data_IF_379435114152
#
_entry.id   IF_379435114152
#
_cell.length_a   1.000
_cell.length_b   1.000
_cell.length_c   1.000
_cell.angle_alpha   90.00
_cell.angle_beta   90.00
_cell.angle_gamma   90.00
#
_symmetry.space_group_name_H-M   'P 1'
#
loop_
_entity.id
_entity.type
_entity.pdbx_description
1 polymer ?
#
# COMPACT_ATOMS: atom_id res chain seq x y z
N UNK A 1 -16.97 -2.89 -3.25
CA UNK A 1 -16.29 -1.75 -2.18
C UNK A 1 -17.30 -1.30 -1.42
N UNK A 2 -16.78 -1.21 -0.36
CA UNK A 2 -17.44 -0.49 0.49
C UNK A 2 -17.16 1.23 0.81
N UNK A 3 -18.43 2.05 0.76
CA UNK A 3 -18.18 3.26 0.80
C UNK A 3 -17.85 4.08 1.97
N UNK A 4 -17.02 4.72 2.42
CA UNK A 4 -17.13 5.89 4.04
C UNK A 4 -17.25 7.04 3.51
N UNK A 5 -17.99 7.65 3.86
CA UNK A 5 -18.04 9.54 3.96
C UNK A 5 -17.46 10.52 4.92
N UNK A 6 -16.95 11.25 4.59
CA UNK A 6 -16.40 11.93 5.29
C UNK A 6 -17.87 12.02 6.41
N UNK A 7 -19.26 11.97 6.69
CA UNK A 7 -20.30 12.26 7.52
C UNK A 7 -19.67 11.02 8.65
N UNK A 8 -19.56 9.75 8.07
CA UNK A 8 -19.38 8.72 8.82
C UNK A 8 -18.07 8.49 9.77
N UNK A 9 -17.22 9.86 9.02
CA UNK A 9 -15.58 9.77 9.82
C UNK A 9 -15.50 10.41 11.30
N UNK A 10 -14.85 10.16 11.95
CA UNK A 10 -14.79 10.91 13.21
C UNK A 10 -13.38 11.96 13.28
N UNK A 11 -12.59 11.41 13.22
CA UNK A 11 -10.99 11.59 12.67
C UNK A 11 -10.69 10.86 12.02
N UNK A 12 -9.32 11.97 11.06
CA UNK A 12 -8.62 11.01 10.09
C UNK A 12 -7.08 11.49 9.97
N UNK A 13 -6.42 10.74 9.48
CA UNK A 13 -5.04 11.01 9.33
C UNK A 13 -4.14 11.00 7.79
N UNK A 14 -4.22 11.57 7.32
CA UNK A 14 -3.79 11.12 6.09
C UNK A 14 -2.00 11.52 5.87
N UNK A 15 -1.25 10.65 5.37
CA UNK A 15 -0.26 10.79 5.16
C UNK A 15 0.80 9.87 3.83
N UNK A 16 0.94 10.94 3.06
CA UNK A 16 1.74 10.55 1.73
C UNK A 16 3.43 10.56 1.73
N UNK A 17 3.81 9.69 1.14
CA UNK A 17 5.26 9.39 0.91
C UNK A 17 5.68 9.98 -0.42
N UNK A 18 5.20 9.98 -0.67
CA UNK A 18 5.54 11.10 -2.42
C UNK A 18 7.06 11.36 -2.29
N UNK A 19 7.22 12.04 -1.10
CA UNK A 19 8.47 12.49 -1.74
C UNK A 19 9.78 11.52 -1.29
N UNK A 20 9.21 10.36 -1.03
CA UNK A 20 10.36 8.97 -0.91
C UNK A 20 9.72 7.67 -2.14
N UNK A 21 9.00 8.23 -2.74
CA UNK A 21 7.96 6.79 -3.68
C UNK A 21 8.76 6.73 -5.04
N UNK A 22 9.45 5.52 -5.04
CA UNK A 22 10.26 4.82 -5.88
C UNK A 22 9.34 4.69 -7.26
N UNK A 23 9.65 4.70 -8.13
CA UNK A 23 8.71 4.80 -9.55
C UNK A 23 9.07 2.84 -9.92
N UNK A 24 10.13 2.43 -9.74
CA UNK A 24 10.68 1.07 -10.11
C UNK A 24 11.75 0.08 -9.01
N UNK A 25 11.86 -0.82 -8.90
CA UNK A 25 12.86 -1.74 -8.07
C UNK A 25 13.87 -2.49 -9.32
N UNK A 26 14.76 -2.17 -8.94
CA UNK A 26 15.82 -3.06 -9.36
C UNK A 26 16.59 -3.91 -8.92
N UNK A 27 16.88 -5.33 -9.42
CA UNK A 27 17.50 -6.19 -8.73
C UNK A 27 18.67 -6.75 -9.63
N UNK A 28 19.42 -7.55 -8.68
CA UNK A 28 20.90 -7.77 -9.82
C UNK A 28 21.12 -9.75 -9.59
N UNK A 29 21.59 -10.43 -10.44
CA UNK A 29 21.58 -11.65 -10.06
C UNK A 29 22.91 -11.62 -11.10
N UNK A 30 23.48 -13.15 -10.44
CA UNK A 30 25.05 -13.56 -11.21
C UNK A 30 24.46 -14.11 -12.48
N UNK A 31 25.48 -13.89 -13.59
CA UNK A 31 25.12 -14.81 -14.69
C UNK A 31 25.99 -15.68 -15.07
N UNK A 32 26.43 -17.32 -14.60
CA UNK A 32 27.16 -18.16 -14.84
C UNK A 32 28.09 -18.17 -15.44
N UNK A 33 27.37 -18.32 -17.12
CA UNK A 33 27.83 -18.62 -18.42
C UNK A 33 28.61 -17.21 -18.97
N UNK A 34 28.03 -15.37 -18.77
CA UNK A 34 28.56 -15.25 -19.00
C UNK A 34 30.01 -14.38 -17.82
N UNK A 35 29.69 -14.74 -16.63
CA UNK A 35 30.38 -14.77 -15.46
C UNK A 35 29.96 -12.70 -14.75
N UNK A 36 29.17 -12.64 -15.30
CA UNK A 36 28.88 -10.82 -14.98
C UNK A 36 27.69 -10.65 -14.01
N UNK A 37 27.47 -9.42 -13.44
CA UNK A 37 26.34 -9.04 -12.84
C UNK A 37 25.23 -8.65 -13.75
N UNK A 38 24.17 -9.20 -14.15
CA UNK A 38 23.40 -8.50 -14.43
C UNK A 38 22.30 -7.83 -13.62
N UNK A 39 20.75 -6.83 -14.16
CA UNK A 39 19.82 -6.72 -13.70
C UNK A 39 18.81 -6.94 -14.18
N UNK A 40 17.72 -6.48 -13.20
CA UNK A 40 16.34 -6.39 -13.97
C UNK A 40 15.27 -5.62 -13.10
N UNK A 41 14.56 -4.45 -13.80
CA UNK A 41 14.24 -3.67 -13.46
C UNK A 41 12.52 -4.05 -13.16
N UNK A 42 11.52 -3.75 -12.07
CA UNK A 42 10.19 -3.95 -11.99
C UNK A 42 9.83 -2.35 -11.90
N UNK A 43 8.85 -2.19 -13.00
CA UNK A 43 8.42 -0.83 -12.35
C UNK A 43 9.41 0.25 -13.47
N UNK A 44 9.13 1.59 -13.76
CA UNK A 44 10.18 2.61 -14.04
C UNK A 44 11.29 2.99 -13.80
N UNK A 45 12.29 3.13 -14.87
CA UNK A 45 13.54 3.72 -14.73
C UNK A 45 14.03 4.98 -13.47
N UNK A 46 12.82 5.84 -13.35
CA UNK A 46 12.84 7.68 -13.33
C UNK A 46 13.13 7.23 -11.88
N UNK A 47 12.93 6.94 -11.31
CA UNK A 47 13.51 6.58 -9.23
C UNK A 47 12.98 5.35 -9.16
N UNK A 48 14.52 4.59 -9.21
CA UNK A 48 14.60 3.07 -8.77
C UNK A 48 15.02 2.95 -7.67
N UNK A 49 14.32 1.91 -6.70
CA UNK A 49 15.43 1.43 -5.64
C UNK A 49 16.16 0.07 -5.97
N UNK A 50 17.09 0.14 -5.55
CA UNK A 50 17.95 -0.92 -6.02
C UNK A 50 18.08 -1.64 -4.79
N UNK A 51 18.00 -2.95 -4.62
CA UNK A 51 18.18 -3.79 -4.24
C UNK A 51 19.70 -4.15 -3.49
N UNK A 52 20.04 -4.49 -2.28
CA UNK A 52 21.28 -4.93 -1.89
C UNK A 52 21.78 -6.59 -2.22
N UNK A 53 20.92 -7.11 -2.44
CA UNK A 53 21.64 -8.68 -2.77
C UNK A 53 21.64 -9.00 -3.91
N UNK A 54 22.55 -10.06 -4.72
CA UNK A 54 22.35 -10.56 -5.77
C UNK A 54 21.98 -11.75 -5.63
N UNK A 55 21.22 -11.89 -6.78
CA UNK A 55 20.29 -13.44 -6.60
C UNK A 55 20.93 -14.34 -7.66
N UNK A 56 20.58 -15.65 -7.26
CA UNK A 56 21.19 -16.53 -8.13
C UNK A 56 21.18 -16.92 -9.58
N UNK A 57 19.69 -16.43 -10.27
CA UNK A 57 19.23 -16.69 -11.40
C UNK A 57 18.31 -15.28 -11.76
N UNK A 58 18.32 -14.96 -13.14
CA UNK A 58 17.06 -14.06 -13.39
C UNK A 58 15.50 -13.69 -12.91
N UNK A 59 15.16 -15.14 -12.56
CA UNK A 59 13.89 -15.22 -12.46
C UNK A 59 13.73 -14.94 -10.99
N UNK A 60 14.54 -15.23 -9.92
CA UNK A 60 14.32 -14.82 -8.82
C UNK A 60 14.33 -13.59 -8.98
N UNK A 61 15.47 -12.45 -9.19
CA UNK A 61 15.66 -11.11 -9.01
C UNK A 61 14.41 -10.70 -9.50
N UNK A 62 13.93 -11.45 -10.55
CA UNK A 62 12.61 -10.34 -10.81
C UNK A 62 11.54 -10.68 -9.87
N UNK A 63 11.40 -12.01 -9.64
CA UNK A 63 10.65 -12.35 -8.54
C UNK A 63 10.63 -11.02 -6.89
N UNK A 64 11.78 -10.58 -6.69
CA UNK A 64 11.98 -10.20 -5.32
C UNK A 64 12.03 -8.67 -5.88
N UNK A 65 12.22 -8.25 -7.34
CA UNK A 65 11.98 -6.78 -7.78
C UNK A 65 10.24 -6.50 -7.54
N UNK A 66 9.74 -7.53 -8.35
CA UNK A 66 8.67 -7.38 -8.10
C UNK A 66 7.26 -7.19 -7.12
N UNK A 67 7.86 -8.47 -6.32
CA UNK A 67 7.70 -7.76 -4.51
C UNK A 67 7.57 -6.45 -4.30
N UNK A 68 8.93 -6.05 -4.18
CA UNK A 68 9.27 -4.65 -3.58
C UNK A 68 8.79 -3.94 -4.14
N UNK A 69 8.34 -4.15 -5.57
CA UNK A 69 8.20 -2.75 -6.38
C UNK A 69 6.02 -3.14 -5.53
N UNK A 70 5.85 -3.75 -5.43
CA UNK A 70 3.94 -4.35 -5.14
C UNK A 70 4.03 -3.29 -3.51
N UNK A 71 5.39 -3.98 -2.67
CA UNK A 71 5.49 -2.99 -1.48
C UNK A 71 5.58 -1.73 -1.43
N UNK A 72 6.32 -0.83 -2.00
CA UNK A 72 6.61 0.06 -2.47
C UNK A 72 5.22 1.25 -2.98
N UNK A 73 4.58 0.88 -3.89
CA UNK A 73 3.40 1.35 -4.24
C UNK A 73 2.36 0.87 -3.15
N UNK A 74 1.89 -0.09 -2.09
CA UNK A 74 1.09 0.40 -1.40
C UNK A 74 1.24 1.09 0.00
N UNK A 75 2.78 1.35 -0.07
CA UNK A 75 3.06 2.74 1.05
C UNK A 75 2.97 3.84 0.38
N UNK A 76 3.07 4.04 -0.86
CA UNK A 76 2.59 5.23 -1.34
C UNK A 76 1.72 6.72 -0.59
N UNK A 77 0.66 5.72 0.11
CA UNK A 77 -0.48 6.72 1.05
C UNK A 77 -0.65 5.92 1.89
N UNK A 78 -1.04 6.48 3.12
CA UNK A 78 -1.76 6.04 4.20
C UNK A 78 -2.66 7.12 4.92
N UNK A 79 -3.54 6.34 5.63
CA UNK A 79 -4.31 6.94 6.14
C UNK A 79 -5.14 6.33 7.47
N UNK A 80 -5.41 6.88 8.73
CA UNK A 80 -5.74 6.26 9.55
C UNK A 80 -7.38 7.06 9.77
N UNK A 81 -8.28 5.95 9.88
CA UNK A 81 -9.55 6.54 10.12
C UNK A 81 -10.60 6.34 11.53
N UNK A 82 -10.79 7.41 12.12
CA UNK A 82 -11.86 6.74 13.09
C UNK A 82 -13.04 7.23 12.84
N UNK A 83 -14.32 5.91 12.87
CA UNK A 83 -15.67 5.99 12.56
C UNK A 83 -16.13 6.66 14.00
N UNK A 84 -17.27 7.16 13.66
CA UNK A 84 -18.20 7.93 15.16
C UNK A 84 -18.83 6.50 15.58
N UNK A 85 -19.33 6.03 14.28
CA UNK A 85 -20.55 4.96 14.65
C UNK A 85 -19.21 3.49 14.00
N UNK A 86 -19.36 2.61 14.95
CA UNK A 86 -18.78 1.35 14.76
C UNK A 86 -19.37 0.77 13.45
N UNK A 87 -18.52 -0.24 12.89
CA UNK A 87 -18.80 -1.19 11.77
C UNK A 87 -18.05 -2.28 12.12
N UNK A 88 -19.02 -3.22 12.47
CA UNK A 88 -18.52 -4.45 12.97
C UNK A 88 -18.86 -5.57 12.20
N UNK A 89 -19.04 -5.41 10.76
CA UNK A 89 -18.92 -6.20 9.55
C UNK A 89 -17.85 -6.10 9.07
N UNK A 90 -16.95 -4.85 8.74
CA UNK A 90 -15.94 -4.52 8.43
C UNK A 90 -14.92 -5.85 8.49
N UNK A 91 -13.82 -6.39 7.93
CA UNK A 91 -12.85 -7.01 7.95
C UNK A 91 -11.84 -6.11 7.23
N UNK A 92 -10.73 -7.26 8.07
CA UNK A 92 -9.46 -6.52 6.90
C UNK A 92 -9.01 -6.96 5.98
N UNK A 93 -8.38 -6.55 4.62
CA UNK A 93 -8.51 -6.70 3.57
C UNK A 93 -9.55 -6.11 2.52
N UNK A 94 -10.33 -5.59 2.76
CA UNK A 94 -11.58 -5.01 2.59
C UNK A 94 -11.18 -3.78 1.61
N UNK A 95 -11.96 -3.54 0.15
CA UNK A 95 -11.59 -2.36 -0.86
C UNK A 95 -12.46 -2.02 -0.19
N UNK A 96 -12.16 -0.46 0.23
CA UNK A 96 -12.80 0.68 0.45
C UNK A 96 -12.82 1.96 -0.42
N UNK A 97 -13.71 3.00 -0.65
CA UNK A 97 -13.63 4.12 -1.52
C UNK A 97 -14.46 5.12 -0.45
N UNK A 98 -14.14 6.50 -0.52
CA UNK A 98 -13.86 7.35 0.45
C UNK A 98 -14.48 8.59 -0.60
N UNK A 99 -15.23 9.56 0.60
CA UNK A 99 -15.89 10.63 -0.38
C UNK A 99 -16.06 11.37 1.14
N UNK A 100 -15.83 13.27 0.20
CA UNK A 100 -15.54 14.03 1.36
C UNK A 100 -14.91 14.70 1.81
N UNK A 101 -13.70 13.93 1.82
CA UNK A 101 -12.40 14.38 2.32
C UNK A 101 -11.45 15.30 1.08
N UNK A 102 -10.61 15.21 1.28
CA UNK A 102 -9.65 16.36 0.20
C UNK A 102 -9.38 15.35 -0.98
N UNK A 103 -9.31 15.94 -2.23
CA UNK A 103 -9.48 15.72 -3.49
C UNK A 103 -8.81 14.38 -3.64
N UNK A 104 -7.48 14.62 -3.43
CA UNK A 104 -6.33 13.07 -3.73
C UNK A 104 -6.41 12.29 -2.42
N UNK A 105 -7.62 12.56 -1.10
CA UNK A 105 -7.96 11.23 -0.75
C UNK A 105 -9.31 10.14 -1.39
N UNK A 106 -10.13 11.28 -1.84
CA UNK A 106 -10.98 10.86 -2.40
C UNK A 106 -11.01 9.95 -3.47
N UNK A 107 -10.04 10.29 -4.24
CA UNK A 107 -9.21 10.17 -5.86
C UNK A 107 -8.43 8.02 -5.70
N UNK A 108 -7.64 8.51 -4.28
CA UNK A 108 -6.89 7.31 -3.98
C UNK A 108 -8.28 5.69 -3.67
N UNK A 109 -8.17 4.74 -4.57
CA UNK A 109 -8.78 3.35 -4.26
C UNK A 109 -7.66 3.21 -2.69
N UNK A 110 -8.19 2.59 -2.01
CA UNK A 110 -8.12 2.23 -0.63
C UNK A 110 -7.79 0.61 -0.12
N UNK A 111 -7.40 0.30 0.70
CA UNK A 111 -7.46 -0.83 1.30
C UNK A 111 -7.24 -1.15 2.86
N UNK A 112 -8.36 -1.63 3.59
CA UNK A 112 -8.15 -1.86 5.06
C UNK A 112 -6.89 -2.76 5.54
N UNK A 113 -6.39 -2.69 5.99
CA UNK A 113 -5.00 -3.38 6.51
C UNK A 113 -5.00 -3.50 7.93
N UNK A 114 -5.77 -2.74 8.81
CA UNK A 114 -5.50 -3.43 10.03
C UNK A 114 -6.85 -2.03 10.81
N UNK A 115 -8.14 -3.01 11.34
CA UNK A 115 -9.36 -2.34 12.04
C UNK A 115 -9.37 -2.92 13.39
N UNK A 116 -9.37 -2.29 14.62
CA UNK A 116 -9.59 -1.99 15.63
C UNK A 116 -10.88 -1.27 16.22
N UNK A 117 -11.61 -2.44 16.87
CA UNK A 117 -13.49 -2.59 17.25
C UNK A 117 -13.12 -2.57 18.69
N UNK A 118 -13.95 -0.95 18.76
CA UNK A 118 -13.86 -0.48 20.91
C UNK A 118 -14.79 -0.48 21.08
N UNK A 119 -15.37 -1.70 22.14
CA UNK A 119 -17.07 -0.34 23.04
C UNK A 119 -16.76 0.02 24.11
N UNK A 120 -16.99 1.21 24.26
CA UNK A 120 -16.97 1.95 25.37
C UNK A 120 -18.31 2.86 25.93
N UNK A 121 -17.84 3.62 26.90
CA UNK A 121 -19.30 4.24 27.63
C UNK A 121 -19.87 4.90 26.94
N UNK A 122 -18.81 5.48 25.29
CA UNK A 122 -19.70 5.95 24.21
C UNK A 122 -20.31 5.63 23.03
N UNK A 123 -20.28 3.91 22.98
CA UNK A 123 -20.80 2.87 22.07
C UNK A 123 -19.82 1.80 21.44
N UNK A 124 -19.99 1.64 20.49
CA UNK A 124 -19.57 0.78 19.43
C UNK A 124 -18.23 2.16 18.69
N UNK A 125 -17.07 2.14 18.56
CA UNK A 125 -16.35 2.66 17.48
C UNK A 125 -15.39 1.85 16.90
N UNK A 126 -14.69 2.32 15.45
CA UNK A 126 -14.03 1.45 14.86
C UNK A 126 -12.95 1.94 14.07
N UNK A 127 -12.03 1.88 14.65
CA UNK A 127 -9.94 2.48 14.21
C UNK A 127 -9.70 1.33 12.79
N UNK A 128 -9.66 2.19 11.91
CA UNK A 128 -8.97 1.65 10.42
C UNK A 128 -7.74 2.12 9.84
N UNK A 129 -6.49 1.21 9.81
CA UNK A 129 -5.69 1.79 8.89
C UNK A 129 -6.14 1.08 7.53
N UNK A 130 -5.16 2.27 6.37
CA UNK A 130 -5.75 2.48 5.32
C UNK A 130 -4.22 2.15 4.19
N UNK A 131 -4.16 1.50 3.76
CA UNK A 131 -3.05 1.54 2.29
C UNK A 131 -3.55 1.76 0.84
N UNK A 132 -2.67 2.49 0.56
CA UNK A 132 -3.26 1.84 -1.01
C UNK A 132 -3.14 1.28 -1.74
N UNK A 133 -4.48 0.76 -2.42
CA UNK A 133 -4.67 -0.56 -3.10
C UNK A 133 -4.09 -1.05 -4.14
N UNK A 134 -3.27 -1.64 -5.01
CA UNK A 134 -2.90 -1.78 -5.91
C UNK A 134 -4.25 -2.54 -7.08
N UNK A 135 -3.88 -2.44 -7.98
CA UNK A 135 -5.02 -3.28 -8.99
C UNK A 135 -4.99 -4.84 -8.65
N UNK A 136 -3.90 -5.26 -8.67
CA UNK A 136 -3.99 -6.86 -8.18
C UNK A 136 -4.96 -7.45 -6.61
N UNK A 137 -4.77 -6.16 -6.05
CA UNK A 137 -5.54 -6.34 -4.63
C UNK A 137 -7.53 -6.43 -4.60
N UNK A 138 -7.75 -6.21 -5.60
CA UNK A 138 -9.36 -5.76 -6.27
C UNK A 138 -9.94 -7.26 -6.02
#
# INVERSE_FOLDING_TARGET
AMLITRADGDRHRYHSAERNAYSGVRAYWHDPKKAEKRSVLAGAETNEKRLKDTYATEADALAAATAEQGRVERGKATMELDLAWGRPEMAPQTPLTVAGFKPEIDATPWLVVKLTHSLGDGGLTTRMELETRREADK
#
